data_IF_781227932056
#
_entry.id   IF_781227932056
#
_cell.length_a   1.000
_cell.length_b   1.000
_cell.length_c   1.000
_cell.angle_alpha   90.00
_cell.angle_beta   90.00
_cell.angle_gamma   90.00
#
_symmetry.space_group_name_H-M   'P 1'
#
loop_
_entity.id
_entity.type
_entity.pdbx_description
1 polymer ?
#
# COMPACT_ATOMS: atom_id res chain seq x y z
N UNK A 1 -13.51 -5.05 27.73
CA UNK A 1 -12.73 -6.26 27.09
C UNK A 1 -13.70 -6.11 25.64
N UNK A 2 -12.70 -5.72 24.60
CA UNK A 2 -12.64 -5.67 23.51
C UNK A 2 -13.19 -6.81 22.88
N UNK A 3 -13.86 -7.22 22.09
CA UNK A 3 -14.02 -8.39 21.33
C UNK A 3 -13.39 -8.47 20.20
N UNK A 4 -12.74 -9.20 19.51
CA UNK A 4 -11.81 -9.85 18.39
C UNK A 4 -12.17 -8.89 17.12
N UNK A 5 -13.94 -9.03 16.87
CA UNK A 5 -14.37 -8.64 15.94
C UNK A 5 -14.45 -6.90 15.66
N UNK A 6 -14.56 -6.35 17.34
CA UNK A 6 -14.24 -5.02 17.06
C UNK A 6 -12.49 -4.27 17.13
N UNK A 7 -11.66 -4.84 17.03
CA UNK A 7 -10.30 -4.93 16.46
C UNK A 7 -10.49 -4.04 15.20
N UNK A 8 -10.10 -2.52 15.11
CA UNK A 8 -9.53 -1.85 14.04
C UNK A 8 -8.42 -2.82 12.94
N UNK A 9 -7.94 -3.88 13.15
CA UNK A 9 -7.17 -4.89 12.67
C UNK A 9 -6.88 -6.32 13.12
N UNK A 10 -7.97 -6.90 12.39
CA UNK A 10 -8.18 -8.74 13.00
C UNK A 10 -6.80 -9.39 12.28
N UNK A 11 -6.54 -9.69 13.17
CA UNK A 11 -4.94 -10.60 13.86
C UNK A 11 -5.14 -11.91 13.78
N UNK A 12 -4.90 -13.04 12.77
CA UNK A 12 -5.59 -14.25 13.21
C UNK A 12 -4.18 -15.13 12.32
N UNK A 13 -3.89 -16.07 12.56
CA UNK A 13 -2.82 -17.44 12.27
C UNK A 13 -3.90 -18.63 11.14
N UNK A 14 -3.87 -18.76 9.88
CA UNK A 14 -4.64 -19.62 9.15
C UNK A 14 -3.47 -20.19 8.54
N UNK A 15 -3.32 -21.71 9.06
CA UNK A 15 -2.50 -22.65 8.54
C UNK A 15 -1.22 -22.50 8.72
N UNK A 16 -0.44 -21.70 7.99
CA UNK A 16 0.66 -21.32 7.73
C UNK A 16 0.91 -19.60 7.40
N UNK A 17 0.04 -18.71 7.50
CA UNK A 17 -0.21 -17.52 7.08
C UNK A 17 -0.62 -16.70 8.10
N UNK A 18 0.54 -15.77 8.33
CA UNK A 18 -0.11 -14.74 9.43
C UNK A 18 -1.12 -13.83 8.77
N UNK A 19 -2.01 -13.69 9.21
CA UNK A 19 -3.16 -12.72 8.54
C UNK A 19 -3.47 -11.61 9.09
N UNK A 20 -3.29 -10.61 8.36
CA UNK A 20 -3.93 -9.27 9.43
C UNK A 20 -5.24 -8.42 8.40
N UNK A 21 -6.05 -8.11 8.30
CA UNK A 21 -7.37 -7.73 7.77
C UNK A 21 -7.58 -6.40 8.54
N UNK A 22 -7.54 -5.32 7.45
CA UNK A 22 -7.39 -4.18 7.73
C UNK A 22 -8.86 -3.87 8.35
N UNK A 23 -9.68 -3.37 9.38
CA UNK A 23 -11.26 -3.35 9.54
C UNK A 23 -11.53 -2.45 10.36
N UNK A 24 -11.25 -1.28 9.42
CA UNK A 24 -12.30 0.36 9.41
C UNK A 24 -13.32 0.75 8.78
N UNK A 25 -14.19 -0.14 7.72
CA UNK A 25 -14.62 0.37 6.95
C UNK A 25 -15.27 1.72 6.33
N UNK A 26 -15.59 2.06 7.77
CA UNK A 26 -16.46 3.16 7.83
C UNK A 26 -15.57 4.80 7.77
N UNK A 27 -14.04 4.19 7.97
CA UNK A 27 -13.56 5.35 7.19
C UNK A 27 -12.45 4.83 6.47
N UNK A 28 -12.91 4.21 5.70
CA UNK A 28 -12.36 3.27 4.39
C UNK A 28 -10.47 2.87 4.66
N UNK A 29 -11.01 2.17 6.01
CA UNK A 29 -9.42 1.70 6.11
C UNK A 29 -8.41 2.58 6.88
N UNK A 30 -8.63 4.25 7.08
CA UNK A 30 -7.32 5.05 6.86
C UNK A 30 -6.77 4.75 8.29
N UNK A 31 -5.44 4.82 8.84
CA UNK A 31 -4.81 4.18 9.23
C UNK A 31 -4.56 5.07 10.40
N UNK A 32 -4.69 4.59 11.90
CA UNK A 32 -4.70 5.05 12.93
C UNK A 32 -3.19 4.73 14.08
N UNK A 33 -2.74 5.30 14.71
CA UNK A 33 -1.96 5.12 15.74
C UNK A 33 -2.17 3.47 16.08
N UNK A 34 -3.28 3.22 16.50
CA UNK A 34 -3.92 1.89 17.18
C UNK A 34 -3.69 0.74 16.49
N UNK A 35 -3.76 1.17 15.03
CA UNK A 35 -3.69 -0.06 13.79
C UNK A 35 -2.34 -0.37 13.43
N UNK A 36 -1.36 1.16 13.17
CA UNK A 36 -0.06 0.26 13.29
C UNK A 36 0.55 -0.08 14.30
N UNK A 37 0.55 0.02 15.33
CA UNK A 37 0.86 -0.52 16.53
C UNK A 37 0.25 -1.95 16.32
N UNK A 38 -1.04 -2.76 16.44
CA UNK A 38 -1.54 -3.94 16.18
C UNK A 38 -0.37 -4.62 15.18
N UNK A 39 0.00 -3.89 14.15
CA UNK A 39 0.32 -4.77 12.52
C UNK A 39 1.72 -5.12 12.83
N UNK A 40 2.46 -3.64 13.91
CA UNK A 40 3.51 -3.96 13.91
C UNK A 40 3.96 -4.58 15.17
N UNK A 41 2.89 -5.38 15.98
CA UNK A 41 3.16 -6.21 16.96
C UNK A 41 3.16 -7.92 16.11
N UNK A 42 2.23 -7.92 15.20
CA UNK A 42 1.74 -9.05 14.66
C UNK A 42 3.23 -9.23 13.90
N UNK A 43 3.69 -8.48 13.39
CA UNK A 43 4.84 -8.25 12.44
C UNK A 43 6.11 -8.54 13.33
N UNK A 44 6.10 -8.11 14.30
CA UNK A 44 7.48 -8.75 15.61
C UNK A 44 7.46 -10.01 15.61
N UNK A 45 5.78 -10.35 15.95
CA UNK A 45 5.83 -11.80 16.58
C UNK A 45 6.71 -12.79 15.07
N UNK A 46 5.47 -12.96 14.61
CA UNK A 46 5.80 -13.72 13.05
C UNK A 46 7.08 -13.80 12.23
N UNK A 47 8.30 -12.40 12.99
CA UNK A 47 9.52 -12.90 11.96
C UNK A 47 10.03 -14.22 12.02
N UNK A 48 10.06 -13.95 13.61
CA UNK A 48 10.98 -15.64 13.71
C UNK A 48 10.26 -16.67 14.49
N UNK A 49 9.11 -16.97 13.47
CA UNK A 49 8.11 -18.16 14.41
C UNK A 49 8.18 -18.60 12.89
N UNK A 50 8.52 -20.27 13.12
CA UNK A 50 8.80 -20.65 12.17
C UNK A 50 6.87 -21.43 11.73
N UNK A 51 6.48 -20.96 12.50
CA UNK A 51 4.46 -21.63 12.46
C UNK A 51 4.72 -20.89 11.06
N UNK A 52 4.91 -19.45 10.86
CA UNK A 52 4.30 -18.56 10.13
C UNK A 52 4.99 -18.73 8.80
N UNK A 53 4.94 -19.13 8.00
CA UNK A 53 5.54 -18.89 6.37
C UNK A 53 5.59 -17.82 5.55
N UNK A 54 4.49 -17.20 5.79
CA UNK A 54 4.52 -16.06 4.54
C UNK A 54 2.95 -14.89 5.73
N UNK A 55 2.72 -13.58 5.32
CA UNK A 55 1.98 -12.41 5.90
C UNK A 55 1.36 -11.95 4.40
N UNK A 56 -0.10 -12.22 4.83
CA UNK A 56 -1.04 -11.67 3.99
C UNK A 56 -1.57 -10.30 4.79
N UNK A 57 -1.84 -9.09 4.14
CA UNK A 57 -2.36 -8.13 4.64
C UNK A 57 -3.71 -8.00 3.45
N UNK A 58 -4.87 -7.45 4.02
CA UNK A 58 -6.04 -7.39 3.45
C UNK A 58 -7.12 -6.62 4.03
N UNK A 59 -8.37 -6.14 3.16
CA UNK A 59 -9.09 -5.36 3.62
C UNK A 59 -10.56 -6.21 4.02
N UNK A 60 -11.43 -6.00 5.20
CA UNK A 60 -12.90 -6.22 5.09
C UNK A 60 -14.00 -5.26 4.28
N UNK A 61 -13.01 -4.12 3.78
CA UNK A 61 -13.68 -3.39 2.78
C UNK A 61 -14.06 -3.73 1.70
N UNK A 62 -15.16 -3.99 1.23
CA UNK A 62 -15.43 -4.12 -0.58
C UNK A 62 -15.10 -2.72 -1.16
N UNK A 63 -14.81 -1.57 -0.78
CA UNK A 63 -14.69 -0.25 -1.15
C UNK A 63 -13.49 0.06 -1.34
N UNK A 64 -12.37 0.23 -0.28
CA UNK A 64 -10.74 -0.12 -0.26
C UNK A 64 -9.96 -0.99 0.39
N UNK A 65 -9.17 -1.14 0.04
CA UNK A 65 -8.13 -1.41 1.30
C UNK A 65 -7.28 -0.78 2.51
N UNK A 66 -6.88 0.61 1.46
CA UNK A 66 -6.77 1.89 2.85
C UNK A 66 -6.98 2.87 1.93
N UNK A 67 -7.06 4.22 2.71
CA UNK A 67 -7.42 5.48 2.03
C UNK A 67 -6.07 6.60 2.75
N UNK A 68 -5.03 5.80 2.93
CA UNK A 68 -3.80 6.63 3.77
C UNK A 68 -4.07 6.78 5.04
N UNK A 69 -2.92 7.89 5.77
CA UNK A 69 -3.09 7.97 7.30
C UNK A 69 -4.65 8.80 7.47
N UNK A 70 -4.96 8.86 8.64
CA UNK A 70 -5.76 9.25 9.32
C UNK A 70 -5.61 11.30 9.23
N UNK A 71 -5.55 11.66 8.22
CA UNK A 71 -5.20 13.11 8.54
C UNK A 71 -6.09 13.81 9.52
N UNK A 72 -7.62 13.45 9.75
CA UNK A 72 -8.16 13.82 10.61
C UNK A 72 -7.56 14.05 12.08
N UNK A 73 -7.10 13.06 12.44
CA UNK A 73 -6.32 12.80 14.13
C UNK A 73 -5.60 13.46 13.82
N UNK A 74 -4.55 13.12 12.94
CA UNK A 74 -2.93 14.34 12.89
C UNK A 74 -3.73 15.69 13.30
N UNK A 75 -4.58 15.98 12.32
CA UNK A 75 -5.12 17.87 12.38
C UNK A 75 -5.33 17.90 13.85
N UNK A 76 -6.72 17.21 13.77
CA UNK A 76 -7.18 17.34 15.53
C UNK A 76 -6.12 17.27 16.99
N UNK A 77 -5.30 16.08 16.69
CA UNK A 77 -4.37 16.56 17.55
C UNK A 77 -3.13 18.19 17.62
N UNK A 78 -2.75 18.21 16.63
CA UNK A 78 -2.01 18.91 16.51
C UNK A 78 -3.00 20.75 16.98
N UNK A 79 -3.92 20.42 16.53
CA UNK A 79 -4.73 21.90 16.87
C UNK A 79 -5.16 21.70 18.67
N UNK A 80 -5.21 20.42 19.25
CA UNK A 80 -5.03 19.94 20.63
C UNK A 80 -3.66 20.51 21.33
N UNK A 81 -2.58 20.60 20.89
CA UNK A 81 -1.00 20.70 20.75
C UNK A 81 -0.21 19.37 21.62
N UNK A 82 -1.18 18.55 20.78
CA UNK A 82 -0.36 17.49 20.81
C UNK A 82 0.46 16.79 19.89
N UNK A 83 1.23 17.77 19.48
CA UNK A 83 1.99 17.74 18.11
C UNK A 83 3.50 16.35 18.19
N UNK A 84 3.79 16.11 19.57
CA UNK A 84 4.82 15.09 20.21
C UNK A 84 3.74 13.72 20.01
N UNK A 85 2.66 13.85 20.17
CA UNK A 85 1.71 12.13 19.69
C UNK A 85 2.06 12.53 18.07
N UNK A 86 1.78 13.37 17.39
CA UNK A 86 1.37 13.13 15.79
C UNK A 86 2.94 12.91 15.25
N UNK A 87 3.67 13.57 16.00
CA UNK A 87 4.98 12.90 15.89
C UNK A 87 5.57 11.27 15.89
N UNK A 88 5.52 11.01 16.71
CA UNK A 88 5.66 9.41 17.14
C UNK A 88 4.31 8.95 16.39
N UNK A 89 2.96 9.37 15.35
CA UNK A 89 2.72 8.28 14.90
C UNK A 89 3.52 8.35 13.29
N UNK A 90 4.07 9.34 12.95
CA UNK A 90 4.60 9.19 11.76
C UNK A 90 5.95 8.54 11.84
N UNK A 91 6.14 8.47 13.11
CA UNK A 91 7.75 7.66 13.05
C UNK A 91 6.99 6.12 13.68
N UNK A 92 6.34 5.52 14.18
CA UNK A 92 5.80 4.36 14.02
C UNK A 92 5.14 3.93 12.83
N UNK A 93 4.54 5.06 11.76
CA UNK A 93 4.36 4.74 10.77
C UNK A 93 5.34 3.63 9.97
N UNK A 94 6.29 4.61 9.62
CA UNK A 94 7.56 5.05 8.90
C UNK A 94 8.91 3.72 9.33
N UNK A 95 8.41 3.13 10.78
CA UNK A 95 9.70 2.22 11.23
C UNK A 95 8.40 0.78 10.54
N UNK A 96 7.18 0.74 10.95
CA UNK A 96 6.28 -0.13 10.30
C UNK A 96 6.72 -0.23 8.78
N UNK A 97 6.71 0.75 8.03
CA UNK A 97 7.07 0.67 6.47
C UNK A 97 8.84 0.08 6.24
N UNK A 98 9.72 0.62 6.83
CA UNK A 98 10.70 0.26 7.16
C UNK A 98 10.82 -1.50 7.39
N UNK A 99 10.28 -1.90 7.96
CA UNK A 99 10.15 -3.47 8.51
C UNK A 99 9.65 -4.31 7.80
N UNK A 100 8.47 -3.74 6.78
CA UNK A 100 7.82 -4.53 5.87
C UNK A 100 8.84 -4.68 4.72
N UNK A 101 9.08 -3.35 4.12
CA UNK A 101 10.50 -3.17 3.43
C UNK A 101 12.08 -4.27 3.87
N UNK A 102 12.06 -4.95 4.62
CA UNK A 102 12.55 -5.64 5.10
C UNK A 102 12.25 -7.00 5.75
N UNK A 103 11.41 -7.50 5.67
CA UNK A 103 10.51 -8.41 6.23
C UNK A 103 11.38 -9.88 5.27
N UNK A 104 11.77 -11.08 6.33
CA UNK A 104 12.80 -11.76 6.01
C UNK A 104 11.59 -12.96 5.60
N UNK A 105 10.01 -12.72 5.54
CA UNK A 105 9.27 -14.22 4.77
C UNK A 105 8.42 -13.45 3.77
N UNK A 106 7.99 -13.69 2.92
CA UNK A 106 7.04 -13.39 2.05
C UNK A 106 5.77 -12.69 2.80
N UNK A 107 5.33 -11.39 1.91
CA UNK A 107 4.36 -10.09 2.06
C UNK A 107 3.68 -10.04 1.61
N UNK A 108 2.19 -10.30 1.82
CA UNK A 108 1.94 -10.47 0.26
C UNK A 108 0.18 -9.11 0.58
N UNK A 109 0.18 -8.40 -0.41
CA UNK A 109 -0.96 -7.73 0.01
C UNK A 109 -2.21 -7.68 -1.48
N UNK A 110 -3.61 -7.94 -0.56
CA UNK A 110 -4.23 -8.51 -1.49
C UNK A 110 -4.99 -6.87 -1.86
N UNK A 111 -4.91 -6.32 -2.77
CA UNK A 111 -5.44 -4.72 -2.82
C UNK A 111 -6.36 -4.78 -3.69
N UNK A 112 -7.61 -4.56 -3.14
CA UNK A 112 -9.27 -4.57 -4.00
C UNK A 112 -9.93 -2.68 -3.32
N UNK A 113 -9.89 -2.27 -4.28
CA UNK A 113 -10.68 -0.94 -4.56
C UNK A 113 -9.58 -0.11 -4.32
N UNK A 114 -9.86 1.07 -3.18
CA UNK A 114 -9.05 2.23 -3.29
C UNK A 114 -7.64 1.78 -2.19
N UNK A 115 -6.32 2.41 -2.65
CA UNK A 115 -5.08 2.23 -2.17
C UNK A 115 -4.39 3.65 -2.26
N UNK A 116 -4.41 4.17 -1.37
CA UNK A 116 -3.98 5.67 -1.18
C UNK A 116 -2.81 6.06 0.09
N UNK A 117 -1.69 6.92 -0.42
CA UNK A 117 -0.90 7.42 0.69
C UNK A 117 -0.68 6.14 2.03
N UNK A 118 -0.67 6.52 2.84
CA UNK A 118 -0.40 5.29 4.22
C UNK A 118 -0.42 3.95 3.65
N UNK A 119 -1.68 3.34 2.71
CA UNK A 119 -2.46 2.44 2.36
C UNK A 119 -1.02 1.88 1.31
N UNK A 120 -0.39 2.73 0.77
CA UNK A 120 1.08 2.00 0.14
C UNK A 120 1.96 1.81 1.19
N UNK A 121 1.89 2.45 1.98
CA UNK A 121 3.35 2.32 3.02
C UNK A 121 2.94 1.02 3.49
N UNK A 122 1.61 0.31 3.88
CA UNK A 122 1.59 -0.69 4.16
C UNK A 122 1.69 -1.77 3.43
N UNK A 123 1.52 -1.56 2.10
CA UNK A 123 1.14 -2.70 0.42
C UNK A 123 2.41 -2.54 0.16
N UNK A 124 2.92 -1.34 -0.82
CA UNK A 124 3.91 -1.15 -1.80
C UNK A 124 5.36 -1.99 -1.50
N UNK A 125 5.57 -2.03 0.03
CA UNK A 125 7.23 -2.52 0.50
C UNK A 125 7.44 -4.22 0.27
N UNK A 126 5.77 -4.50 0.43
CA UNK A 126 5.99 -5.81 0.68
C UNK A 126 6.26 -6.69 -0.58
N UNK A 127 7.06 -8.11 -0.47
CA UNK A 127 7.34 -8.84 -1.56
C UNK A 127 6.33 -9.13 -2.84
N UNK A 128 4.76 -9.37 -2.56
CA UNK A 128 3.80 -9.18 -3.62
C UNK A 128 2.81 -8.36 -3.49
N UNK A 129 2.59 -7.27 -3.91
CA UNK A 129 1.07 -6.36 -4.73
C UNK A 129 0.27 -7.25 -5.70
N UNK A 130 -0.47 -8.05 -4.91
CA UNK A 130 -2.17 -8.52 -5.60
C UNK A 130 -2.84 -7.76 -5.83
N UNK A 131 -3.22 -7.05 -7.34
CA UNK A 131 -4.36 -6.43 -7.46
C UNK A 131 -5.29 -6.96 -8.07
N UNK A 132 -6.40 -6.52 -8.20
CA UNK A 132 -7.55 -6.91 -8.91
C UNK A 132 -7.94 -5.53 -9.39
N UNK A 133 -8.49 -5.96 -10.42
CA UNK A 133 -9.41 -5.56 -11.83
C UNK A 133 -10.07 -3.78 -11.23
N UNK A 134 -10.71 -3.91 -9.70
CA UNK A 134 -11.15 -2.51 -9.24
C UNK A 134 -10.54 -1.76 -8.29
N UNK A 135 -8.87 -2.59 -8.11
CA UNK A 135 -7.85 -1.54 -7.66
C UNK A 135 -7.15 0.09 -8.84
N UNK A 136 -7.44 0.47 -7.21
CA UNK A 136 -6.55 1.95 -8.24
C UNK A 136 -5.48 3.07 -6.85
N UNK A 137 -4.72 3.41 -7.49
CA UNK A 137 -3.76 3.88 -6.42
C UNK A 137 -3.31 5.37 -6.90
N UNK A 138 -3.06 5.97 -5.63
CA UNK A 138 -2.87 7.38 -5.41
C UNK A 138 -2.18 7.98 -4.50
N UNK A 139 -1.29 8.62 -4.71
CA UNK A 139 -0.31 9.44 -3.83
C UNK A 139 -0.72 11.32 -3.78
N UNK A 140 -1.89 11.35 -3.33
CA UNK A 140 -2.20 12.67 -3.04
C UNK A 140 -2.17 13.48 -2.11
N UNK A 141 -1.11 13.76 -1.91
CA UNK A 141 -0.05 14.37 -0.80
C UNK A 141 -0.08 15.76 -1.00
N UNK A 142 0.29 16.08 -2.20
CA UNK A 142 -0.09 17.37 -2.96
C UNK A 142 -1.01 18.13 -2.62
N UNK A 143 -2.11 17.34 -3.11
CA UNK A 143 -3.44 18.30 -3.18
C UNK A 143 -3.83 18.73 -1.84
N UNK A 144 -3.09 18.28 -0.55
CA UNK A 144 -3.33 19.15 0.64
C UNK A 144 -1.99 19.87 1.31
N UNK A 145 -1.08 19.76 0.65
CA UNK A 145 0.06 20.34 1.01
C UNK A 145 0.99 20.06 1.69
N UNK A 146 1.02 18.38 1.16
CA UNK A 146 2.08 17.47 2.75
C UNK A 146 2.75 16.90 1.07
N UNK A 147 3.82 16.11 1.48
CA UNK A 147 4.84 15.35 0.74
C UNK A 147 4.31 13.88 0.80
N UNK A 148 4.85 13.52 -0.63
CA UNK A 148 5.30 12.27 -0.92
C UNK A 148 5.69 11.26 -0.23
N UNK A 149 5.49 10.74 1.24
CA UNK A 149 6.15 10.31 2.19
C UNK A 149 5.95 8.34 2.44
N UNK A 150 6.04 7.71 3.08
CA UNK A 150 5.49 6.64 3.49
C UNK A 150 6.62 5.62 2.47
N UNK A 151 7.70 6.10 2.36
CA UNK A 151 9.28 5.52 1.10
C UNK A 151 8.04 5.58 -0.51
N UNK A 152 7.24 5.93 -0.39
CA UNK A 152 6.75 5.41 -1.86
C UNK A 152 7.34 7.21 -2.78
N UNK A 153 7.87 8.46 -2.53
CA UNK A 153 8.91 9.25 -2.88
C UNK A 153 10.38 8.38 -3.77
N UNK A 154 10.82 6.86 -3.32
CA UNK A 154 12.07 6.57 -3.15
C UNK A 154 11.37 5.39 -3.72
N UNK A 155 10.55 4.82 -3.67
CA UNK A 155 9.99 3.47 -4.46
C UNK A 155 9.66 3.27 -5.51
N UNK A 156 8.50 4.79 -5.58
CA UNK A 156 8.18 4.92 -7.35
C UNK A 156 8.81 5.20 -8.15
N UNK A 157 10.21 5.77 -7.94
CA UNK A 157 11.20 5.78 -8.70
C UNK A 157 12.24 4.31 -9.41
N UNK A 158 12.04 3.07 -8.96
CA UNK A 158 12.46 2.07 -8.80
C UNK A 158 12.24 1.08 -9.06
N UNK A 159 10.45 0.80 -8.92
CA UNK A 159 9.81 0.19 -9.73
C UNK A 159 10.52 -0.57 -11.06
N UNK A 160 9.89 -1.68 -11.44
CA UNK A 160 10.97 -2.00 -12.79
C UNK A 160 10.37 -1.45 -13.88
N UNK A 161 8.95 -1.08 -14.26
CA UNK A 161 8.44 -0.52 -15.15
C UNK A 161 8.62 1.15 -14.80
N UNK A 162 9.11 1.55 -14.18
CA UNK A 162 9.09 3.23 -13.63
C UNK A 162 10.85 3.93 -13.79
N UNK A 163 10.57 5.21 -14.00
CA UNK A 163 12.00 5.76 -13.98
C UNK A 163 11.87 7.63 -12.59
N UNK A 164 12.89 7.90 -12.82
CA UNK A 164 13.07 8.93 -11.51
C UNK A 164 11.76 10.25 -12.27
N UNK A 165 11.36 10.74 -13.26
CA UNK A 165 10.80 11.16 -13.94
C UNK A 165 8.89 10.44 -13.57
N UNK A 166 8.71 9.35 -13.86
CA UNK A 166 7.53 8.40 -13.42
C UNK A 166 7.17 8.54 -12.11
N UNK A 167 8.15 8.60 -11.19
CA UNK A 167 7.86 8.67 -10.02
C UNK A 167 8.02 10.30 -9.49
N UNK A 168 8.68 11.65 -10.10
CA UNK A 168 7.85 12.69 -9.68
C UNK A 168 6.96 13.47 -10.01
N UNK A 169 6.25 12.01 -11.39
CA UNK A 169 5.19 12.61 -11.75
C UNK A 169 3.83 12.30 -11.25
N UNK A 170 3.93 10.75 -10.84
CA UNK A 170 3.11 9.75 -9.65
C UNK A 170 2.91 10.88 -8.47
N UNK A 171 3.94 11.37 -7.67
CA UNK A 171 4.23 12.15 -6.24
C UNK A 171 3.91 13.79 -6.27
N UNK A 172 4.04 14.09 -7.65
CA UNK A 172 3.90 15.70 -7.82
C UNK A 172 1.93 16.16 -8.04
N UNK A 173 1.85 14.84 -8.65
CA UNK A 173 0.30 15.17 -9.66
C UNK A 173 -0.71 14.99 -9.10
N UNK A 174 -0.58 13.05 -8.27
CA UNK A 174 -1.35 12.86 -7.48
C UNK A 174 -1.95 12.23 -8.65
N UNK A 175 -1.26 11.44 -9.19
CA UNK A 175 -2.24 11.02 -10.68
C UNK A 175 -2.73 9.47 -9.91
N UNK A 176 -4.20 9.43 -10.57
CA UNK A 176 -4.67 8.33 -10.02
C UNK A 176 -4.45 6.81 -11.20
N UNK A 177 -3.32 6.03 -10.50
CA UNK A 177 -3.48 5.06 -11.59
C UNK A 177 -4.12 3.68 -11.86
N UNK A 178 -4.64 3.40 -13.00
CA UNK A 178 -5.96 2.58 -12.65
C UNK A 178 -4.51 0.93 -12.64
N UNK A 179 -5.31 0.12 -12.57
CA UNK A 179 -4.96 -1.17 -12.40
C UNK A 179 -3.82 -1.81 -13.88
N UNK A 180 -3.89 -1.23 -15.23
CA UNK A 180 -3.12 -1.31 -15.92
C UNK A 180 -1.65 -0.65 -15.84
N UNK A 181 -1.91 0.75 -15.26
CA UNK A 181 -1.29 1.76 -14.97
C UNK A 181 0.20 1.13 -13.86
N UNK A 182 -1.03 0.49 -12.93
CA UNK A 182 0.16 0.10 -11.34
C UNK A 182 1.04 -1.43 -12.32
N UNK A 183 0.46 -2.36 -12.99
CA UNK A 183 1.39 -2.97 -13.71
C UNK A 183 2.60 -2.57 -14.45
N UNK A 184 1.85 -1.90 -15.39
CA UNK A 184 2.90 -0.97 -16.03
C UNK A 184 3.80 -0.19 -15.32
N UNK A 185 3.97 0.16 -14.60
CA UNK A 185 4.77 0.93 -13.55
C UNK A 185 5.92 -0.08 -12.78
N UNK A 186 4.89 -1.18 -12.19
CA UNK A 186 5.55 -2.25 -11.29
C UNK A 186 5.51 -1.88 -9.95
N UNK A 187 4.58 -0.85 -9.58
CA UNK A 187 3.98 -0.98 -8.65
C UNK A 187 2.94 -1.93 -8.53
N UNK A 188 2.09 -2.59 -8.73
CA UNK A 188 1.82 -4.07 -9.32
C UNK A 188 2.30 -5.28 -9.60
N UNK A 189 2.35 -6.33 -8.92
CA UNK A 189 2.84 -7.40 -9.23
C UNK A 189 2.27 -8.65 -10.09
N UNK A 190 0.93 -8.84 -9.65
CA UNK A 190 0.10 -9.88 -10.37
C UNK A 190 -1.38 -9.10 -10.29
N UNK A 191 -1.99 -9.16 -11.58
CA UNK A 191 -3.09 -9.47 -11.27
C UNK A 191 -4.31 -10.48 -11.07
N UNK A 192 -5.31 -10.20 -10.63
CA UNK A 192 -6.34 -11.60 -10.19
C UNK A 192 -7.59 -11.26 -10.48
N UNK A 193 -8.33 -11.55 -10.85
CA UNK A 193 -9.62 -12.11 -11.11
C UNK A 193 -10.79 -11.83 -9.95
N UNK A 194 -10.48 -12.54 -8.45
CA UNK A 194 -11.06 -12.60 -7.47
C UNK A 194 -10.32 -12.81 -6.24
N UNK A 195 -10.33 -11.73 -4.96
CA UNK A 195 -9.90 -11.68 -4.33
C UNK A 195 -9.74 -12.55 -3.46
N UNK A 196 -10.98 -13.05 -3.18
CA UNK A 196 -11.79 -14.01 -1.61
C UNK A 196 -11.12 -15.68 -2.45
N UNK A 197 -11.33 -15.73 -3.48
CA UNK A 197 -10.69 -17.54 -3.66
C UNK A 197 -9.01 -16.96 -3.92
N UNK A 198 -8.83 -16.21 -4.69
CA UNK A 198 -7.39 -15.83 -3.93
C UNK A 198 -6.53 -16.39 -2.72
N UNK A 199 -7.25 -15.30 -1.97
CA UNK A 199 -7.04 -15.56 -0.29
C UNK A 199 -7.20 -16.62 0.68
N UNK A 200 -8.22 -17.74 -0.10
CA UNK A 200 -8.64 -19.11 0.42
C UNK A 200 -7.44 -19.69 -0.12
N UNK A 201 -7.12 -19.65 -1.42
CA UNK A 201 -5.73 -20.60 -1.97
C UNK A 201 -4.66 -20.40 -1.60
N UNK A 202 -4.28 -18.82 -0.91
CA UNK A 202 -2.61 -18.33 -0.60
C UNK A 202 -2.78 -18.93 0.63
N UNK A 203 -4.14 -18.92 1.18
CA UNK A 203 -3.51 -19.58 3.13
C UNK A 203 -3.57 -20.99 2.65
N UNK A 204 -4.34 -21.79 1.54
CA UNK A 204 -4.43 -23.23 2.19
C UNK A 204 -2.85 -23.97 1.48
N UNK A 205 -2.66 -23.54 -0.48
CA UNK A 205 -1.73 -23.95 -0.71
C UNK A 205 -0.14 -23.27 -0.91
N UNK A 206 -0.20 -21.60 -0.18
CA UNK A 206 0.75 -20.88 -0.29
C UNK A 206 0.53 -19.85 -1.67
N UNK A 207 1.54 -18.85 -1.29
CA UNK A 207 1.73 -17.64 -2.44
C UNK A 207 1.87 -18.48 -3.33
N UNK A 208 2.67 -18.76 -3.87
CA UNK A 208 3.31 -19.41 -5.46
C UNK A 208 2.12 -20.34 -5.76
N UNK A 209 1.61 -21.33 -5.31
CA UNK A 209 0.50 -21.68 -5.85
C UNK A 209 -0.56 -21.22 -6.17
N UNK A 210 -1.26 -20.17 -5.30
CA UNK A 210 -1.94 -19.25 -5.28
C UNK A 210 -2.02 -17.77 -6.46
N UNK A 211 -0.81 -17.50 -6.98
CA UNK A 211 -0.32 -16.86 -8.20
C UNK A 211 -0.30 -18.03 -9.40
N UNK A 212 0.10 -18.45 -9.16
CA UNK A 212 0.27 -19.71 -10.37
C UNK A 212 -1.54 -19.95 -10.87
N UNK A 213 -2.25 -20.10 -10.36
CA UNK A 213 -3.92 -20.09 -10.72
C UNK A 213 -4.21 -19.21 -10.98
N UNK A 214 -4.19 -18.40 -10.01
CA UNK A 214 -5.42 -16.87 -10.33
C UNK A 214 -4.97 -15.98 -10.72
N UNK A 215 -3.38 -15.60 -11.72
CA UNK A 215 -2.82 -14.81 -11.96
C UNK A 215 -3.62 -14.75 -13.19
N UNK A 216 -4.19 -13.70 -13.94
CA UNK A 216 -4.89 -13.11 -14.94
C UNK A 216 -3.92 -11.92 -16.00
N UNK A 217 -4.20 -11.87 -17.12
CA UNK A 217 -3.42 -11.02 -18.06
C UNK A 217 -4.06 -9.55 -18.40
N UNK A 218 -3.43 -8.53 -18.41
CA UNK A 218 -4.21 -6.94 -17.85
C UNK A 218 -4.74 -7.05 -19.54
N UNK A 219 -5.93 -6.53 -19.26
CA UNK A 219 -6.76 -6.55 -20.94
C UNK A 219 -6.74 -4.50 -21.27
N UNK A 220 -6.71 -4.39 -20.54
CA UNK A 220 -6.54 -2.28 -20.79
C UNK A 220 -4.99 -2.21 -21.01
N UNK A 221 -5.06 -1.12 -22.01
CA UNK A 221 -3.58 -0.56 -22.55
C UNK A 221 -3.75 0.44 -20.99
N UNK A 222 -2.14 0.36 -20.79
CA UNK A 222 -1.87 1.72 -19.58
C UNK A 222 -2.10 3.48 -20.28
N UNK A 223 -2.59 3.73 -19.55
CA UNK A 223 -2.69 5.19 -19.82
C UNK A 223 -0.96 5.79 -20.06
N UNK A 224 -0.34 5.57 -18.78
CA UNK A 224 1.23 6.33 -18.95
C UNK A 224 1.92 5.52 -19.64
N UNK A 225 1.81 4.98 -20.14
CA UNK A 225 2.59 4.28 -21.64
C UNK A 225 2.81 4.84 -22.48
N UNK A 226 1.29 5.71 -22.78
CA UNK A 226 1.11 6.54 -23.87
C UNK A 226 1.57 8.02 -23.82
N UNK A 227 1.84 7.98 -22.35
CA UNK A 227 2.17 9.22 -21.84
C UNK A 227 4.30 9.71 -21.43
N UNK A 228 4.48 8.25 -21.71
CA UNK A 228 6.35 7.90 -21.02
C UNK A 228 6.80 9.10 -21.53
N UNK A 229 6.73 9.43 -22.95
CA UNK A 229 7.42 10.22 -23.19
C UNK A 229 7.52 11.77 -22.75
N UNK A 230 6.20 12.36 -22.80
CA UNK A 230 5.86 13.27 -22.32
C UNK A 230 6.28 13.86 -20.84
N UNK A 231 5.83 12.47 -20.17
CA UNK A 231 6.41 12.57 -18.13
C UNK A 231 7.82 12.14 -18.32
N UNK A 232 8.85 11.87 -19.54
CA UNK A 232 10.55 11.60 -19.29
C UNK A 232 11.00 13.57 -19.65
N UNK A 233 10.40 14.00 -20.93
CA UNK A 233 10.62 14.84 -21.31
C UNK A 233 10.72 16.15 -20.11
N UNK A 234 8.95 16.43 -19.17
CA UNK A 234 8.57 17.23 -18.54
C UNK A 234 9.25 16.77 -16.74
N UNK A 235 8.75 15.76 -16.50
CA UNK A 235 9.51 15.38 -14.97
C UNK A 235 11.25 15.01 -14.25
N UNK A 236 11.82 15.09 -15.32
CA UNK A 236 13.28 14.57 -15.59
C UNK A 236 14.05 15.88 -15.06
N UNK A 237 12.88 16.85 -14.77
CA UNK A 237 14.13 18.13 -14.22
C UNK A 237 14.39 18.18 -12.77
N UNK A 238 15.30 19.09 -12.65
CA UNK A 238 15.72 19.09 -11.21
C UNK A 238 15.66 19.73 -10.43
N UNK A 239 14.45 20.27 -10.87
CA UNK A 239 13.68 21.36 -9.98
C UNK A 239 11.92 21.99 -10.12
N UNK A 240 11.14 22.17 -9.52
CA UNK A 240 9.96 22.51 -9.76
C UNK A 240 9.87 23.65 -10.85
N UNK A 241 10.67 24.65 -10.55
CA UNK A 241 10.25 25.75 -11.31
C UNK A 241 11.09 25.41 -13.14
N UNK A 242 11.35 24.28 -12.85
CA UNK A 242 11.79 23.48 -14.48
C UNK A 242 10.97 22.85 -15.04
N UNK A 243 10.22 21.86 -14.06
CA UNK A 243 9.28 21.31 -14.56
C UNK A 243 7.89 22.05 -14.62
N UNK A 244 7.46 23.24 -14.06
CA UNK A 244 6.52 24.20 -14.14
C UNK A 244 6.83 24.52 -15.64
N UNK A 245 7.47 25.24 -15.95
CA UNK A 245 8.20 26.00 -17.19
C UNK A 245 8.41 24.96 -18.36
N UNK A 246 8.61 23.07 -18.32
CA UNK A 246 8.47 22.56 -19.27
C UNK A 246 7.22 22.45 -20.45
#
# INVERSE_FOLDING_TARGET
MTTQTDSPVLVSVRHHTGVLELNRPRALNSLNPEMIGIITRALEQWRDDDSVAQVLITSVSPKAFCSGGDVRHVRDGILAGKEEEMDRFFTDEYSMNHMIASYPKPYVAVLDGIVMGGGLGVSAHGSHRVITERAWASMPEMAIGYITDVGISYASQRWPGSSPAMGAFIGLTGYRLTEADMMEVGLATHLIDDAGDFIEDLVGLGVDNALDEHTIEVKEEARLAGWRDDIEATFSHGSWADIDAA
#
